data_IF_175815504025
#
_entry.id   IF_175815504025
#
_cell.length_a   1.000
_cell.length_b   1.000
_cell.length_c   1.000
_cell.angle_alpha   90.00
_cell.angle_beta   90.00
_cell.angle_gamma   90.00
#
_symmetry.space_group_name_H-M   'P 1'
#
loop_
_entity.id
_entity.type
_entity.pdbx_description
1 polymer ?
#
# COMPACT_ATOMS: atom_id res chain seq x y z
N UNK A 1 24.26 -62.38 36.22
CA UNK A 1 24.73 -61.12 35.67
C UNK A 1 23.54 -61.11 34.43
N UNK A 2 22.20 -60.40 34.56
CA UNK A 2 21.46 -59.50 33.68
C UNK A 2 20.42 -58.88 34.65
N UNK A 3 19.90 -57.32 34.35
CA UNK A 3 19.16 -56.47 34.86
C UNK A 3 17.99 -57.17 34.56
N UNK A 4 16.92 -56.51 35.18
CA UNK A 4 15.73 -56.30 35.25
C UNK A 4 15.01 -55.02 34.94
N UNK A 5 14.35 -55.08 33.80
CA UNK A 5 13.78 -53.82 32.78
C UNK A 5 12.66 -53.17 33.63
N UNK A 6 12.26 -53.79 34.86
CA UNK A 6 10.65 -53.56 34.94
C UNK A 6 10.61 -52.34 35.72
N UNK A 7 11.86 -51.89 36.65
CA UNK A 7 11.74 -50.36 37.33
C UNK A 7 11.90 -49.51 36.91
N UNK A 8 11.58 -49.07 35.85
CA UNK A 8 12.31 -47.33 34.96
C UNK A 8 10.80 -46.82 34.61
N UNK A 9 9.49 -47.33 34.67
CA UNK A 9 8.56 -46.77 34.07
C UNK A 9 7.33 -46.23 34.66
N UNK A 10 7.31 -46.85 36.23
CA UNK A 10 6.49 -46.62 36.85
C UNK A 10 6.63 -45.46 38.08
N UNK A 11 7.88 -44.48 38.01
CA UNK A 11 7.98 -44.10 39.06
C UNK A 11 7.67 -42.09 38.43
N UNK A 12 7.16 -42.27 37.46
CA UNK A 12 6.92 -40.96 36.12
C UNK A 12 5.48 -40.08 36.45
N UNK A 13 4.54 -40.73 36.56
CA UNK A 13 2.99 -41.06 36.36
C UNK A 13 2.11 -40.08 37.59
N UNK A 14 2.76 -40.74 38.87
CA UNK A 14 2.46 -40.06 40.09
C UNK A 14 3.09 -39.03 40.69
N UNK A 15 3.71 -37.99 40.19
CA UNK A 15 3.89 -36.71 40.84
C UNK A 15 3.75 -35.82 40.17
N UNK A 16 2.39 -35.91 39.62
CA UNK A 16 1.96 -35.11 38.97
C UNK A 16 0.34 -34.59 39.14
N UNK A 17 -0.23 -35.24 40.57
CA UNK A 17 -1.60 -34.83 41.32
C UNK A 17 -0.79 -34.60 42.65
N UNK A 18 -1.25 -33.25 43.14
CA UNK A 18 -1.16 -32.59 44.28
C UNK A 18 -0.07 -32.04 45.05
N UNK A 19 -0.13 -30.63 44.28
CA UNK A 19 0.14 -29.30 44.76
C UNK A 19 -1.53 -28.54 44.84
N UNK A 20 -1.44 -28.33 45.87
CA UNK A 20 -2.80 -27.38 46.26
C UNK A 20 -2.47 -26.03 45.31
N UNK A 21 -3.40 -25.25 45.05
CA UNK A 21 -3.11 -24.29 44.38
C UNK A 21 -2.96 -22.88 45.30
N UNK A 22 -1.59 -21.89 45.48
CA UNK A 22 -1.45 -21.29 46.48
C UNK A 22 -2.70 -20.08 46.39
N UNK A 23 -3.44 -19.20 47.20
CA UNK A 23 -4.28 -18.40 46.42
C UNK A 23 -3.60 -17.16 45.87
N UNK A 24 -4.29 -16.63 44.87
CA UNK A 24 -3.56 -15.32 43.82
C UNK A 24 -3.04 -14.00 44.70
N UNK A 25 -2.03 -13.74 44.75
CA UNK A 25 -0.85 -12.78 45.21
C UNK A 25 -0.11 -12.62 44.54
N UNK A 26 -0.43 -10.90 43.74
CA UNK A 26 0.16 -10.24 43.23
C UNK A 26 0.59 -10.06 41.93
N UNK A 27 0.33 -9.41 41.14
CA UNK A 27 0.36 -8.69 40.03
C UNK A 27 1.66 -8.58 39.64
N UNK A 28 2.27 -9.84 38.94
CA UNK A 28 3.01 -9.76 38.48
C UNK A 28 3.08 -9.32 37.17
N UNK A 29 4.07 -7.98 36.90
CA UNK A 29 3.90 -7.50 35.82
C UNK A 29 4.37 -8.63 34.82
N UNK A 30 4.06 -8.57 33.75
CA UNK A 30 4.54 -9.57 32.36
C UNK A 30 6.14 -9.01 32.07
N UNK A 31 6.88 -10.19 31.87
CA UNK A 31 8.25 -9.18 31.27
C UNK A 31 7.91 -8.60 30.30
N UNK A 32 8.67 -7.31 30.33
CA UNK A 32 8.65 -5.99 28.79
C UNK A 32 9.38 -6.71 28.01
N UNK A 33 8.79 -7.43 26.73
CA UNK A 33 9.14 -8.37 25.75
C UNK A 33 10.07 -7.20 24.93
N UNK A 34 10.78 -6.08 25.57
CA UNK A 34 11.36 -5.50 24.43
C UNK A 34 10.72 -5.20 23.08
N UNK A 35 9.26 -5.27 22.93
CA UNK A 35 8.82 -4.84 22.12
C UNK A 35 7.83 -3.38 23.12
N UNK A 36 8.83 -2.56 22.74
CA UNK A 36 7.80 -0.89 23.55
C UNK A 36 6.74 -0.83 22.52
N UNK A 37 5.82 0.01 22.93
CA UNK A 37 4.21 0.72 22.35
C UNK A 37 4.87 0.92 21.22
N UNK A 38 4.97 0.60 19.80
CA UNK A 38 5.36 0.91 18.57
C UNK A 38 4.00 1.33 17.60
N UNK A 39 3.99 2.41 17.50
CA UNK A 39 2.60 3.13 16.60
C UNK A 39 2.65 2.46 15.36
N UNK A 40 1.89 2.79 14.73
CA UNK A 40 1.88 2.42 13.05
C UNK A 40 2.76 3.27 12.48
N UNK A 41 3.84 2.90 11.79
CA UNK A 41 4.67 4.05 11.12
C UNK A 41 4.24 4.20 10.25
N UNK A 42 3.11 4.27 9.69
CA UNK A 42 2.68 5.62 8.54
C UNK A 42 3.42 5.22 7.11
N UNK A 43 2.74 6.62 6.57
CA UNK A 43 3.39 6.59 4.92
C UNK A 43 5.23 6.45 4.91
N UNK A 44 5.56 5.37 4.10
CA UNK A 44 7.24 4.75 4.42
C UNK A 44 8.02 6.11 3.29
N UNK A 45 9.10 6.30 4.08
CA UNK A 45 9.72 7.02 3.04
C UNK A 45 9.48 6.83 1.77
N UNK A 46 9.37 7.79 0.75
CA UNK A 46 9.22 7.78 -0.96
C UNK A 46 10.69 6.93 -1.41
N UNK A 47 10.33 5.86 -2.43
CA UNK A 47 10.99 4.95 -3.09
C UNK A 47 11.77 5.66 -4.28
N UNK A 48 13.31 5.44 -4.23
CA UNK A 48 13.84 5.95 -5.40
C UNK A 48 12.98 5.69 -6.92
N UNK A 49 13.34 6.93 -7.73
CA UNK A 49 12.54 6.87 -8.92
C UNK A 49 13.62 6.90 -10.11
N UNK A 50 13.11 6.67 -11.58
CA UNK A 50 13.91 7.22 -12.50
C UNK A 50 14.31 8.67 -12.52
N UNK A 51 15.16 9.45 -13.37
CA UNK A 51 15.27 10.65 -13.41
C UNK A 51 14.07 11.71 -14.62
N UNK A 52 13.02 10.39 -15.17
CA UNK A 52 11.83 11.25 -15.68
C UNK A 52 12.99 11.81 -17.15
N UNK A 53 12.03 13.29 -17.66
CA UNK A 53 12.76 13.82 -18.63
C UNK A 53 13.84 14.77 -18.23
N UNK A 54 13.90 14.55 -16.92
CA UNK A 54 15.16 15.41 -16.54
C UNK A 54 14.88 17.03 -15.65
N UNK A 55 15.74 18.32 -15.46
CA UNK A 55 15.12 19.32 -15.06
C UNK A 55 14.15 20.07 -15.65
N UNK A 56 13.02 20.31 -14.71
CA UNK A 56 11.90 21.07 -15.10
C UNK A 56 12.37 22.65 -15.95
N UNK A 57 12.02 22.89 -16.78
CA UNK A 57 12.23 24.08 -17.35
C UNK A 57 13.77 24.56 -17.77
N UNK A 58 14.52 23.62 -17.98
CA UNK A 58 16.23 23.79 -18.41
C UNK A 58 15.85 24.38 -19.73
N UNK A 59 14.99 24.13 -20.59
CA UNK A 59 14.96 24.71 -22.00
C UNK A 59 14.01 25.98 -21.92
N UNK A 60 14.53 26.69 -22.97
CA UNK A 60 13.80 27.85 -22.98
C UNK A 60 12.55 27.48 -24.07
N UNK A 61 11.18 27.81 -23.17
CA UNK A 61 10.09 27.71 -24.28
C UNK A 61 10.34 28.43 -25.70
N UNK A 62 10.65 29.46 -25.43
CA UNK A 62 10.42 30.64 -26.66
C UNK A 62 11.50 30.13 -28.36
N UNK A 63 12.21 28.97 -27.34
CA UNK A 63 12.72 28.48 -28.62
C UNK A 63 12.10 27.28 -29.38
N UNK A 64 11.00 26.74 -28.50
CA UNK A 64 10.13 25.64 -28.79
C UNK A 64 8.75 25.93 -28.92
N UNK A 65 8.12 26.54 -30.08
CA UNK A 65 6.80 27.28 -29.95
C UNK A 65 5.98 26.54 -30.89
N UNK A 66 6.40 25.06 -31.48
CA UNK A 66 5.41 24.32 -31.47
C UNK A 66 5.05 23.01 -30.21
N UNK A 67 5.71 23.44 -28.78
CA UNK A 67 5.62 22.99 -27.68
C UNK A 67 4.12 23.17 -26.99
N UNK A 68 3.93 24.70 -27.06
CA UNK A 68 2.95 25.30 -26.66
C UNK A 68 1.38 24.80 -27.81
N UNK A 69 1.78 24.54 -29.30
CA UNK A 69 0.73 24.01 -29.99
C UNK A 69 0.11 22.65 -29.28
N UNK A 70 1.36 22.02 -29.03
CA UNK A 70 1.23 20.69 -28.89
C UNK A 70 0.55 20.29 -27.21
N UNK A 71 1.19 21.67 -25.91
CA UNK A 71 0.19 21.03 -24.87
C UNK A 71 -1.12 21.57 -24.90
N UNK A 72 -1.86 22.29 -26.09
CA UNK A 72 -3.12 22.77 -26.62
C UNK A 72 -3.80 21.07 -26.95
N UNK A 73 -3.03 20.17 -27.93
CA UNK A 73 -3.26 19.45 -28.30
C UNK A 73 -3.46 18.13 -27.16
N UNK A 74 -2.62 18.21 -26.33
CA UNK A 74 -1.95 17.28 -24.61
C UNK A 74 -3.76 17.96 -24.48
N UNK A 75 -4.58 18.82 -23.93
CA UNK A 75 -5.36 19.42 -23.46
C UNK A 75 -6.61 19.12 -23.92
N UNK A 76 -6.62 19.21 -24.74
CA UNK A 76 -7.96 18.16 -26.24
C UNK A 76 -7.89 16.67 -25.91
N UNK A 77 -6.87 16.14 -25.41
CA UNK A 77 -6.64 14.46 -25.44
C UNK A 77 -7.15 14.21 -24.04
N UNK A 78 -6.49 15.27 -23.24
CA UNK A 78 -7.35 15.34 -21.67
C UNK A 78 -9.19 14.99 -21.45
N UNK A 79 -9.58 15.97 -22.47
CA UNK A 79 -10.85 16.42 -22.15
C UNK A 79 -11.50 15.00 -23.19
N UNK A 80 -11.03 14.55 -24.21
CA UNK A 80 -11.38 13.60 -24.76
C UNK A 80 -11.64 11.93 -24.28
N UNK A 81 -10.48 12.09 -23.14
CA UNK A 81 -10.49 10.95 -22.58
C UNK A 81 -11.54 11.12 -21.43
N UNK A 82 -11.64 12.39 -20.50
CA UNK A 82 -12.71 12.04 -19.72
C UNK A 82 -14.00 12.02 -20.21
N UNK A 83 -14.22 12.64 -21.96
CA UNK A 83 -15.58 12.30 -22.73
C UNK A 83 -15.76 10.63 -22.88
N UNK A 84 -14.51 9.85 -22.53
CA UNK A 84 -14.70 8.37 -23.01
C UNK A 84 -14.84 7.65 -21.87
N UNK A 85 -15.15 8.36 -20.51
CA UNK A 85 -14.96 7.53 -19.21
C UNK A 85 -13.65 7.47 -18.38
N UNK A 86 -12.60 8.16 -18.90
CA UNK A 86 -11.07 8.06 -18.19
C UNK A 86 -10.79 9.47 -17.99
N UNK A 87 -11.51 9.32 -16.55
CA UNK A 87 -11.98 10.24 -15.73
C UNK A 87 -10.54 10.16 -14.83
N UNK A 88 -9.80 9.41 -14.38
CA UNK A 88 -8.52 9.48 -13.47
C UNK A 88 -7.35 9.45 -14.57
N UNK A 89 -7.23 8.97 -16.00
CA UNK A 89 -5.85 9.40 -16.53
C UNK A 89 -6.32 10.94 -17.55
N UNK A 90 -7.09 11.43 -17.21
CA UNK A 90 -7.71 12.79 -17.35
C UNK A 90 -6.98 13.82 -16.24
N UNK A 91 -7.87 13.56 -15.02
CA UNK A 91 -7.18 14.16 -14.11
C UNK A 91 -5.58 13.74 -13.82
N UNK A 92 -5.03 12.84 -13.62
CA UNK A 92 -3.34 12.76 -13.84
C UNK A 92 -2.96 14.33 -15.13
N UNK A 93 -3.19 13.39 -16.39
CA UNK A 93 -2.76 14.78 -17.62
C UNK A 93 -3.02 16.41 -17.37
N UNK A 94 -4.31 16.41 -16.82
CA UNK A 94 -4.29 17.93 -16.72
C UNK A 94 -3.49 18.63 -15.47
N UNK A 95 -3.63 17.82 -14.58
CA UNK A 95 -2.51 17.71 -13.39
C UNK A 95 -1.00 17.90 -13.70
N UNK A 96 -0.61 17.11 -14.49
CA UNK A 96 0.31 17.57 -15.32
C UNK A 96 0.74 18.30 -16.05
N UNK A 97 -0.35 19.09 -16.96
CA UNK A 97 -0.22 19.98 -17.66
C UNK A 97 -0.19 21.44 -16.74
N UNK A 98 -1.26 21.18 -15.99
CA UNK A 98 -1.19 22.49 -15.04
C UNK A 98 -0.11 22.75 -14.06
N UNK A 99 1.66 22.04 -14.52
CA UNK A 99 2.62 22.84 -14.32
C UNK A 99 3.39 23.48 -12.85
N UNK A 100 2.27 22.63 -12.07
CA UNK A 100 2.50 22.95 -10.50
C UNK A 100 3.71 22.20 -9.69
N UNK A 101 3.62 20.76 -10.36
CA UNK A 101 4.64 19.69 -9.59
C UNK A 101 4.53 19.36 -8.41
N UNK A 102 3.44 19.36 -7.72
CA UNK A 102 2.41 19.47 -6.48
C UNK A 102 2.59 17.85 -6.52
N UNK A 103 2.80 17.27 -5.40
CA UNK A 103 2.22 16.17 -5.12
C UNK A 103 0.40 15.95 -5.83
N UNK A 104 0.26 14.81 -6.23
CA UNK A 104 -1.04 14.31 -6.76
C UNK A 104 -1.52 13.54 -5.90
N UNK A 105 -2.75 13.23 -4.78
CA UNK A 105 -3.37 12.60 -3.94
C UNK A 105 -3.80 11.57 -4.79
N UNK A 106 -4.16 10.07 -4.76
CA UNK A 106 -5.29 9.14 -4.83
C UNK A 106 -5.08 8.39 -3.88
N UNK A 107 -7.07 8.19 -3.66
CA UNK A 107 -7.18 6.80 -2.28
C UNK A 107 -6.58 5.47 -2.79
N UNK A 108 -6.10 4.80 -2.14
CA UNK A 108 -5.65 3.01 -2.66
C UNK A 108 -7.24 2.39 -2.62
N UNK A 109 -8.23 2.92 -2.26
CA UNK A 109 -9.26 2.30 -2.09
C UNK A 109 -10.11 2.04 -3.46
N UNK A 110 -9.98 3.37 -4.30
CA UNK A 110 -10.44 3.69 -5.63
C UNK A 110 -9.79 2.32 -6.02
N UNK A 111 -8.39 2.49 -6.26
CA UNK A 111 -7.56 1.54 -7.13
C UNK A 111 -8.33 0.26 -7.11
N UNK A 112 -8.13 -0.43 -5.82
CA UNK A 112 -8.28 -1.36 -5.46
C UNK A 112 -10.30 -1.89 -5.79
N UNK A 113 -11.25 -1.24 -5.71
CA UNK A 113 -12.63 -1.03 -6.12
C UNK A 113 -12.34 -1.24 -7.49
N UNK A 114 -11.67 -0.85 -8.52
CA UNK A 114 -11.81 -0.75 -9.71
C UNK A 114 -11.10 -1.60 -10.18
N UNK A 115 -9.87 -2.38 -9.33
CA UNK A 115 -8.50 -3.24 -10.07
C UNK A 115 -8.38 -4.02 -9.07
N UNK A 116 -9.34 -5.61 -9.02
CA UNK A 116 -9.47 -5.98 -8.09
C UNK A 116 -8.14 -6.83 -7.89
N UNK A 117 -7.39 -7.22 -8.79
CA UNK A 117 -5.94 -7.96 -8.46
C UNK A 117 -5.00 -7.27 -8.03
N UNK A 118 -4.89 -5.77 -7.81
CA UNK A 118 -4.41 -4.34 -6.75
C UNK A 118 -4.93 -4.98 -5.18
N UNK A 119 -6.28 -4.95 -5.34
CA UNK A 119 -6.83 -5.51 -4.24
C UNK A 119 -6.28 -6.97 -3.16
N UNK A 120 -6.02 -7.82 -4.13
CA UNK A 120 -5.48 -9.36 -3.69
C UNK A 120 -4.29 -9.17 -3.32
N UNK A 121 -3.09 -8.08 -3.92
CA UNK A 121 -1.85 -7.77 -3.89
C UNK A 121 -1.81 -7.18 -2.68
N UNK A 122 -2.41 -6.75 -2.06
CA UNK A 122 -2.75 -5.55 -0.87
C UNK A 122 -3.03 -7.03 0.60
N UNK A 123 -3.83 -7.65 -0.09
CA UNK A 123 -4.54 -8.58 1.11
C UNK A 123 -3.23 -9.51 1.27
N UNK A 124 -2.79 -9.89 0.80
CA UNK A 124 -1.37 -11.50 0.91
C UNK A 124 -0.56 -10.48 0.87
N UNK A 125 0.03 -9.24 0.45
CA UNK A 125 0.87 -8.42 1.54
C UNK A 125 0.68 -8.34 3.15
N UNK A 126 -0.62 -7.80 3.58
CA UNK A 126 -1.03 -7.33 4.99
C UNK A 126 -1.28 -8.93 5.86
N UNK A 127 -1.59 -10.04 4.92
CA UNK A 127 -1.78 -11.39 5.61
C UNK A 127 -0.44 -11.84 5.94
N UNK A 128 0.54 -11.54 5.02
CA UNK A 128 2.17 -12.08 5.27
C UNK A 128 2.61 -11.23 6.31
N UNK A 129 2.47 -10.02 6.59
CA UNK A 129 2.92 -8.91 7.61
C UNK A 129 2.04 -9.77 9.45
N UNK A 130 1.16 -9.85 9.09
CA UNK A 130 0.27 -10.03 10.05
C UNK A 130 0.64 -11.15 10.90
N UNK A 131 0.83 -12.63 10.00
CA UNK A 131 1.16 -13.78 9.98
C UNK A 131 2.70 -13.62 11.15
N UNK A 132 3.68 -12.84 10.33
CA UNK A 132 4.75 -12.99 11.30
C UNK A 132 5.11 -12.23 12.29
N UNK A 133 3.89 -11.36 12.35
CA UNK A 133 3.91 -10.06 13.45
C UNK A 133 2.87 -11.61 15.07
N UNK A 134 2.26 -11.88 14.40
CA UNK A 134 1.95 -13.77 15.41
C UNK A 134 2.75 -14.44 15.64
N UNK A 135 3.52 -15.12 14.71
CA UNK A 135 4.57 -16.02 14.89
C UNK A 135 5.46 -15.38 15.96
N UNK A 136 6.12 -14.10 15.38
CA UNK A 136 7.05 -13.32 16.45
C UNK A 136 6.09 -13.05 18.18
N UNK A 137 5.20 -12.60 17.82
CA UNK A 137 4.70 -12.66 19.64
C UNK A 137 4.45 -14.35 20.03
N UNK A 138 4.21 -15.19 19.39
CA UNK A 138 4.13 -16.41 19.94
C UNK A 138 5.25 -17.03 20.56
N UNK A 139 6.40 -17.03 19.37
CA UNK A 139 7.92 -17.60 19.96
C UNK A 139 8.50 -16.79 20.74
N UNK A 140 8.09 -15.38 21.08
CA UNK A 140 8.94 -14.40 22.43
C UNK A 140 7.89 -14.59 23.46
N UNK A 141 6.60 -15.12 23.38
CA UNK A 141 5.83 -14.82 24.28
C UNK A 141 5.00 -13.32 24.89
N UNK A 142 5.01 -12.92 23.88
CA UNK A 142 4.92 -11.12 23.85
C UNK A 142 3.67 -11.24 23.47
N UNK A 143 2.80 -11.13 24.83
CA UNK A 143 1.25 -11.12 23.96
C UNK A 143 0.90 -9.26 24.69
N UNK A 144 -0.25 -8.93 24.35
CA UNK A 144 -0.67 -7.76 25.02
C UNK A 144 -0.06 -6.19 24.31
N UNK A 145 1.36 -6.06 24.08
CA UNK A 145 2.20 -5.48 23.55
C UNK A 145 1.71 -5.10 21.70
N UNK A 146 1.71 -3.27 21.14
CA UNK A 146 2.13 -3.56 19.70
C UNK A 146 3.13 -4.18 19.14
N UNK A 147 3.02 -4.81 17.89
CA UNK A 147 4.40 -4.93 17.47
C UNK A 147 3.84 -3.92 15.94
N UNK A 148 4.74 -2.66 15.28
CA UNK A 148 4.79 -2.55 14.36
C UNK A 148 4.82 -3.77 12.93
N UNK A 149 4.67 -3.24 12.13
CA UNK A 149 5.33 -4.12 10.70
C UNK A 149 5.22 -2.94 9.25
N UNK A 150 5.81 -2.81 8.95
CA UNK A 150 5.87 -2.36 7.54
C UNK A 150 6.42 -2.64 6.55
N UNK A 151 6.07 -3.20 5.29
CA UNK A 151 5.67 -4.27 4.41
C UNK A 151 7.12 -3.68 3.23
N UNK A 152 7.36 -2.52 3.53
CA UNK A 152 8.02 -2.03 2.53
C UNK A 152 7.20 -2.10 1.32
N UNK A 153 7.84 -0.86 0.10
CA UNK A 153 7.26 -0.43 -1.30
C UNK A 153 7.23 -2.22 -1.83
N UNK A 154 6.23 -2.70 -3.04
CA UNK A 154 6.18 -3.11 -3.59
C UNK A 154 5.49 -2.92 -4.26
N UNK A 155 6.27 -3.18 -5.70
CA UNK A 155 5.78 -2.87 -7.66
C UNK A 155 4.34 -3.82 -7.57
N UNK A 156 3.31 -2.97 -8.61
CA UNK A 156 2.00 -3.66 -9.12
C UNK A 156 2.05 -2.70 -10.55
N UNK A 157 1.75 -3.89 -11.37
CA UNK A 157 1.53 -3.05 -12.78
C UNK A 157 0.11 -3.25 -13.07
N UNK A 158 -0.73 -2.34 -13.03
CA UNK A 158 -2.10 -2.08 -13.57
C UNK A 158 -2.31 -2.29 -15.49
N UNK A 159 -2.54 -3.91 -15.66
CA UNK A 159 -2.69 -4.11 -17.57
C UNK A 159 -3.97 -2.74 -17.48
N UNK A 160 -4.05 -3.14 -19.02
CA UNK A 160 -4.97 -2.50 -19.56
C UNK A 160 -6.21 -2.96 -19.68
N UNK A 161 -5.86 -4.58 -19.42
CA UNK A 161 -6.96 -5.63 -19.42
C UNK A 161 -7.74 -5.57 -18.29
N UNK A 162 -6.59 -5.09 -16.99
CA UNK A 162 -7.55 -4.86 -15.77
C UNK A 162 -8.16 -3.71 -15.40
N UNK A 163 -7.50 -2.71 -16.11
CA UNK A 163 -8.35 -1.39 -15.98
C UNK A 163 -7.63 -0.09 -16.51
N UNK A 164 -8.49 0.15 -17.98
CA UNK A 164 -7.86 1.15 -18.89
C UNK A 164 -7.84 2.48 -18.54
N UNK A 165 -8.20 2.73 -17.44
CA UNK A 165 -8.26 4.24 -16.89
C UNK A 165 -7.17 4.44 -15.94
N UNK A 166 -6.88 3.29 -15.42
CA UNK A 166 -5.92 3.35 -14.20
C UNK A 166 -4.49 3.33 -14.91
N UNK A 167 -4.71 2.04 -16.07
CA UNK A 167 -3.23 2.17 -16.33
C UNK A 167 -2.77 3.13 -18.02
N UNK A 168 -3.92 3.92 -17.81
CA UNK A 168 -3.61 4.80 -18.87
C UNK A 168 -3.03 6.35 -17.80
N UNK A 169 -3.75 6.17 -16.61
CA UNK A 169 -3.36 7.55 -15.47
C UNK A 169 -2.02 7.05 -14.94
N UNK A 170 -1.63 5.95 -14.40
CA UNK A 170 -0.13 5.39 -13.98
C UNK A 170 0.63 4.09 -14.05
N UNK A 171 -0.36 3.23 -14.66
CA UNK A 171 0.38 1.72 -15.14
C UNK A 171 1.11 1.27 -14.17
N UNK A 172 2.28 1.12 -14.16
CA UNK A 172 3.10 0.71 -13.13
C UNK A 172 3.31 1.95 -11.42
N UNK A 173 2.54 0.83 -10.24
CA UNK A 173 2.89 1.66 -9.15
C UNK A 173 3.69 0.67 -8.29
N UNK A 174 3.81 1.44 -7.03
CA UNK A 174 4.54 1.04 -5.79
C UNK A 174 3.23 1.09 -4.70
N UNK A 175 2.97 -0.27 -4.35
CA UNK A 175 2.19 0.10 -2.84
C UNK A 175 3.50 -0.32 -1.31
N UNK A 176 2.57 -0.39 0.29
CA UNK A 176 2.97 -0.78 1.13
C UNK A 176 1.62 -0.71 1.58
N UNK A 177 2.26 -2.09 3.05
CA UNK A 177 1.13 -2.04 4.08
C UNK A 177 1.65 -1.50 5.15
N UNK A 178 1.90 -0.49 6.13
CA UNK A 178 2.10 -0.49 7.35
C UNK A 178 0.84 -0.86 8.85
N UNK A 179 0.92 -1.19 9.64
CA UNK A 179 0.03 -0.82 11.03
C UNK A 179 0.67 -1.43 12.05
N UNK A 180 -0.30 -1.93 13.12
CA UNK A 180 0.48 -2.91 14.34
C UNK A 180 -0.53 -3.77 14.15
N UNK A 181 0.03 -4.96 14.98
CA UNK A 181 -1.14 -6.30 15.61
C UNK A 181 -0.34 -6.56 17.15
N UNK A 182 -1.78 -6.01 17.78
CA UNK A 182 -1.54 -6.71 19.01
C UNK A 182 -2.12 -8.22 19.47
N UNK A 183 -1.83 -9.16 19.86
CA UNK A 183 -1.78 -10.74 20.38
C UNK A 183 -2.06 -11.00 21.53
N UNK A 184 -3.39 -11.64 21.41
CA UNK A 184 -4.16 -12.17 22.54
C UNK A 184 -3.75 -13.22 23.05
N UNK A 185 -3.33 -14.36 24.23
CA UNK A 185 -3.46 -15.61 24.63
C UNK A 185 -4.34 -16.42 24.04
N UNK A 186 -4.21 -17.52 23.29
CA UNK A 186 -5.51 -18.61 22.94
C UNK A 186 -4.91 -19.68 22.57
N UNK A 187 -6.13 -20.36 22.50
CA UNK A 187 -5.93 -21.81 21.34
C UNK A 187 -6.73 -21.82 20.64
N UNK A 188 -6.68 -21.32 18.87
CA UNK A 188 -5.48 -20.50 18.86
C UNK A 188 -5.72 -19.19 19.13
N UNK A 189 -4.16 -18.44 19.58
CA UNK A 189 -3.81 -17.05 19.91
C UNK A 189 -5.14 -16.17 18.18
N UNK A 190 -5.45 -15.16 18.83
CA UNK A 190 -5.96 -14.11 18.47
C UNK A 190 -5.41 -12.99 18.07
N UNK A 191 -5.65 -12.11 17.35
CA UNK A 191 -4.53 -10.78 17.02
C UNK A 191 -5.68 -9.98 16.79
N UNK A 192 -5.61 -8.49 17.35
CA UNK A 192 -6.15 -6.89 16.78
C UNK A 192 -5.13 -6.53 16.72
N UNK A 193 -5.84 -5.94 14.77
CA UNK A 193 -5.08 -5.41 13.92
C UNK A 193 -5.21 -4.22 13.55
N UNK A 194 -4.27 -3.02 13.06
CA UNK A 194 -4.61 -1.59 12.85
C UNK A 194 -3.75 -1.77 11.74
N UNK A 195 -4.37 -1.04 10.93
CA UNK A 195 -3.13 -1.02 9.19
C UNK A 195 -3.82 0.15 8.43
N UNK A 196 -2.99 1.06 7.59
CA UNK A 196 -3.30 1.50 6.72
C UNK A 196 -2.40 0.72 5.57
N UNK A 197 -3.32 1.14 4.01
CA UNK A 197 -2.82 1.18 2.94
C UNK A 197 -1.67 2.31 2.39
N UNK A 198 -0.93 1.91 1.33
CA UNK A 198 -0.20 3.35 0.83
C UNK A 198 0.20 3.12 -0.40
N UNK A 199 -0.08 3.75 -1.33
CA UNK A 199 0.53 3.90 -2.95
C UNK A 199 1.10 5.20 -2.84
N UNK A 200 2.43 4.91 -4.18
CA UNK A 200 3.25 5.78 -4.68
C UNK A 200 3.75 5.45 -5.76
N UNK A 201 3.70 6.67 -6.88
CA UNK A 201 4.12 6.31 -8.55
C UNK A 201 4.90 7.98 -8.40
N UNK A 202 5.55 7.81 -9.61
CA UNK A 202 6.12 9.11 -10.53
C UNK A 202 5.62 8.96 -11.55
N UNK A 203 4.87 10.44 -11.32
CA UNK A 203 3.94 10.85 -12.88
C UNK A 203 5.17 11.25 -14.22
N UNK A 204 6.37 10.56 -14.62
CA UNK A 204 7.12 10.70 -15.12
C UNK A 204 7.32 10.18 -16.71
N UNK A 205 7.89 11.06 -17.79
CA UNK A 205 7.79 10.85 -19.23
C UNK A 205 9.40 10.39 -19.42
N UNK A 206 9.52 9.07 -19.65
CA UNK A 206 10.44 8.66 -20.33
C UNK A 206 10.84 7.94 -21.52
N UNK A 207 11.83 8.68 -22.27
CA UNK A 207 11.55 8.68 -23.81
C UNK A 207 11.62 7.10 -24.46
N UNK A 208 10.64 6.81 -25.06
CA UNK A 208 10.89 5.83 -25.93
C UNK A 208 9.30 5.12 -26.38
N UNK A 209 7.99 5.54 -26.10
CA UNK A 209 7.05 5.03 -25.90
C UNK A 209 6.34 6.03 -26.50
N UNK A 210 4.89 5.49 -27.23
CA UNK A 210 3.97 6.39 -27.66
C UNK A 210 2.96 5.61 -27.35
N UNK A 211 1.38 6.77 -27.17
CA UNK A 211 0.47 6.26 -26.39
C UNK A 211 -0.42 7.20 -27.34
N UNK A 212 -1.61 5.79 -28.39
CA UNK A 212 -2.59 6.71 -28.82
C UNK A 212 -4.08 6.65 -28.14
N UNK A 213 -4.32 7.77 -28.38
CA UNK A 213 -5.55 8.51 -27.39
C UNK A 213 -6.24 9.25 -28.57
N UNK A 214 -6.95 8.32 -28.82
CA UNK A 214 -8.19 8.75 -29.93
C UNK A 214 -8.01 8.94 -31.35
N UNK A 215 -7.83 9.90 -32.05
CA UNK A 215 -7.20 9.95 -33.12
C UNK A 215 -5.92 10.95 -33.14
N UNK A 216 -5.93 10.84 -31.77
CA UNK A 216 -4.15 11.71 -31.73
C UNK A 216 -3.09 10.77 -31.08
N UNK A 217 -1.71 11.00 -31.58
CA UNK A 217 -0.74 9.93 -31.35
C UNK A 217 0.09 11.17 -29.82
N UNK A 218 0.28 10.71 -28.47
CA UNK A 218 0.84 11.48 -27.87
C UNK A 218 2.48 10.41 -27.35
N UNK A 219 3.39 10.90 -27.56
CA UNK A 219 4.55 10.64 -27.48
C UNK A 219 5.41 10.72 -26.05
N UNK A 220 5.99 10.20 -25.71
CA UNK A 220 6.69 10.18 -24.29
C UNK A 220 7.23 11.46 -24.73
N UNK A 221 8.48 11.55 -25.34
CA UNK A 221 9.29 12.25 -25.84
C UNK A 221 8.44 13.95 -26.04
N UNK A 222 7.65 13.80 -26.81
CA UNK A 222 6.84 15.29 -26.48
C UNK A 222 6.13 15.47 -24.92
N UNK A 223 5.60 14.53 -24.39
CA UNK A 223 5.36 15.11 -23.15
C UNK A 223 6.15 15.43 -22.02
N UNK A 224 7.35 15.06 -22.33
CA UNK A 224 8.86 15.06 -21.46
C UNK A 224 9.57 16.91 -21.70
N UNK A 225 9.54 17.03 -23.48
CA UNK A 225 9.27 18.18 -23.69
C UNK A 225 8.49 19.57 -23.25
N UNK A 226 7.75 19.34 -22.71
CA UNK A 226 6.82 20.10 -22.22
C UNK A 226 7.40 20.17 -20.61
N UNK A 227 7.58 19.50 -20.40
CA UNK A 227 8.42 19.02 -18.82
C UNK A 227 9.83 20.32 -18.87
N UNK A 228 10.25 19.97 -19.94
CA UNK A 228 12.16 20.55 -20.40
C UNK A 228 11.36 22.36 -20.60
N UNK A 229 10.34 22.78 -20.98
CA UNK A 229 10.31 23.68 -21.86
C UNK A 229 9.38 24.54 -20.71
N UNK A 230 8.87 23.79 -19.49
CA UNK A 230 8.64 24.44 -18.59
C UNK A 230 6.85 24.92 -18.68
N UNK A 231 6.02 23.89 -19.32
CA UNK A 231 5.02 24.42 -19.86
C UNK A 231 3.68 22.90 -18.63
N UNK A 232 4.96 22.48 -18.74
CA UNK A 232 4.28 20.87 -18.46
C UNK A 232 5.20 20.74 -16.73
N UNK A 233 4.56 20.02 -15.71
CA UNK A 233 6.13 19.91 -14.60
C UNK A 233 5.37 18.33 -14.00
N UNK A 234 6.61 17.08 -14.11
CA UNK A 234 6.17 15.95 -13.59
C UNK A 234 6.19 15.97 -11.94
N UNK A 235 5.52 15.31 -11.39
CA UNK A 235 5.05 15.10 -10.08
C UNK A 235 4.86 13.42 -9.23
N UNK A 236 5.29 13.55 -8.03
CA UNK A 236 4.92 12.03 -7.52
C UNK A 236 3.03 11.94 -7.20
N UNK A 237 2.82 11.24 -7.40
CA UNK A 237 1.92 10.61 -6.79
C UNK A 237 1.61 9.98 -5.59
N UNK A 238 0.88 9.64 -4.73
CA UNK A 238 1.00 9.82 -3.12
C UNK A 238 -0.67 9.54 -2.64
N UNK A 239 -0.41 7.93 -1.97
CA UNK A 239 -2.18 7.91 -1.30
C UNK A 239 -1.72 7.41 -0.05
N UNK A 240 -2.74 7.19 0.87
CA UNK A 240 -2.91 6.52 1.92
C UNK A 240 -4.39 6.48 2.62
N UNK A 241 -4.71 5.23 2.63
CA UNK A 241 -6.12 5.09 3.17
C UNK A 241 -5.98 5.37 4.85
N UNK A 242 -7.50 5.59 5.06
CA UNK A 242 -8.14 5.88 6.25
C UNK A 242 -7.15 4.62 7.63
N UNK A 243 -6.78 4.56 8.39
CA UNK A 243 -6.85 3.53 9.45
C UNK A 243 -8.03 2.61 9.61
N UNK A 244 -7.49 1.41 9.26
CA UNK A 244 -8.48 0.32 9.31
C UNK A 244 -7.99 -0.81 10.63
N UNK A 245 -9.10 -1.20 11.15
CA UNK A 245 -8.65 -2.35 12.25
C UNK A 245 -9.70 -4.29 12.11
N UNK A 246 -9.56 -4.72 12.16
CA UNK A 246 -9.77 -6.05 12.43
C UNK A 246 -9.18 -7.11 13.21
N UNK A 247 -10.23 -8.24 13.76
CA UNK A 247 -9.37 -9.48 14.65
C UNK A 247 -8.89 -10.34 13.84
N UNK A 248 -7.97 -10.72 13.96
CA UNK A 248 -6.86 -11.36 13.07
C UNK A 248 -7.16 -13.28 13.65
N UNK A 249 -7.38 -14.27 13.14
CA UNK A 249 -7.23 -15.75 13.87
C UNK A 249 -5.93 -16.53 13.28
N UNK A 250 -5.10 -16.53 14.44
CA UNK A 250 -4.09 -17.38 13.84
C UNK A 250 -4.35 -18.80 13.00
N UNK A 251 -3.48 -18.82 12.32
CA UNK A 251 -3.31 -20.36 11.32
C UNK A 251 -1.99 -20.70 11.35
N UNK A 252 -1.14 -21.71 12.08
CA UNK A 252 -0.06 -22.16 11.71
C UNK A 252 0.65 -22.81 10.43
N UNK A 253 -0.20 -22.70 9.71
CA UNK A 253 0.09 -23.22 8.69
C UNK A 253 0.22 -21.88 7.21
N UNK A 254 0.12 -20.79 7.99
CA UNK A 254 -0.25 -19.54 6.99
C UNK A 254 -1.14 -19.10 6.50
N UNK A 255 -1.02 -18.39 5.71
CA UNK A 255 -2.49 -17.94 4.62
C UNK A 255 -3.13 -16.90 5.24
N UNK A 256 -4.56 -17.01 4.71
CA UNK A 256 -5.35 -15.58 4.73
C UNK A 256 -5.31 -15.79 6.59
N UNK A 257 -5.22 -14.37 7.26
CA UNK A 257 -5.92 -14.24 8.78
C UNK A 257 -7.29 -13.54 8.58
N UNK A 258 -8.15 -13.46 7.70
CA UNK A 258 -9.86 -13.05 7.84
C UNK A 258 -9.75 -11.13 7.18
N UNK A 259 -8.35 -10.58 7.20
CA UNK A 259 -8.00 -9.63 6.42
C UNK A 259 -9.22 -9.21 5.72
N UNK A 260 -10.00 -7.70 5.93
CA UNK A 260 -11.15 -7.61 4.81
C UNK A 260 -11.11 -6.67 3.95
N UNK A 261 -9.53 -6.79 3.35
CA UNK A 261 -9.00 -6.09 2.47
C UNK A 261 -8.96 -4.28 2.68
N UNK A 262 -8.68 -3.74 1.58
CA UNK A 262 -8.73 -2.17 1.45
C UNK A 262 -9.78 -1.84 2.08
N UNK A 263 -10.39 -1.30 3.07
CA UNK A 263 -11.19 -0.35 3.41
C UNK A 263 -11.95 0.20 1.91
N UNK A 264 -13.43 0.74 2.58
CA UNK A 264 -13.97 1.14 1.47
C UNK A 264 -13.78 3.02 1.24
N UNK A 265 -13.42 3.69 0.06
CA UNK A 265 -13.00 4.86 0.36
C UNK A 265 -14.19 5.11 1.00
N UNK A 266 -14.06 6.61 2.29
CA UNK A 266 -15.10 7.54 2.85
C UNK A 266 -15.41 8.11 1.74
N UNK A 267 -16.57 8.44 1.93
CA UNK A 267 -17.49 9.85 0.87
C UNK A 267 -16.80 11.11 1.03
N UNK A 268 -15.73 11.78 1.36
CA UNK A 268 -14.57 12.92 1.94
C UNK A 268 -14.25 13.21 0.27
N UNK A 269 -14.03 12.95 -0.64
CA UNK A 269 -13.74 13.47 -1.70
C UNK A 269 -14.66 13.27 -3.00
N UNK A 270 -15.34 14.79 -3.08
CA UNK A 270 -15.19 15.60 -4.10
C UNK A 270 -16.12 15.22 -5.50
N UNK A 271 -16.65 13.96 -5.27
CA UNK A 271 -17.78 13.80 -6.31
C UNK A 271 -18.35 15.01 -6.78
N UNK A 272 -18.99 14.58 -8.34
CA UNK A 272 -19.44 15.68 -9.02
C UNK A 272 -21.32 15.89 -8.70
N UNK A 273 -21.18 16.51 -7.42
CA UNK A 273 -22.44 16.90 -6.67
C UNK A 273 -22.39 18.52 -6.08
N UNK A 274 -21.17 18.97 -6.31
CA UNK A 274 -21.52 20.56 -5.50
C UNK A 274 -22.43 21.33 -6.63
N UNK A 275 -23.21 21.94 -6.39
CA UNK A 275 -23.66 22.98 -7.45
C UNK A 275 -23.09 24.11 -7.37
N UNK A 276 -22.24 24.34 -6.98
CA UNK A 276 -21.72 25.46 -6.58
C UNK A 276 -20.49 26.33 -7.21
N UNK A 277 -20.08 25.50 -8.81
CA UNK A 277 -19.15 25.75 -9.64
C UNK A 277 -19.09 25.96 -11.23
#
# INVERSE_FOLDING_TARGET
>A
MSLDIGSVVSRAIEAFREQAAPPPTDTATAPTCGCGPEANPGYPAKPQTDPGAGVHGSQPWYARGDDVAFEQVAGAASTAADALGYTNAARHLNHYLGNSGEDLTVDPARIARDVRQFSQSVEQQLDAQVNAAIEQAVADGCYGEPIAFDSGWQGFYIGKDMNADWFYAMGGIQHSVTGTVVVHPGDPPTAEVSYQTHVFDRYNWDGGKETPIGPVTITDQQMGELHTAGLAQEYDIVGSTGEATYTATYDPAGGSTGNPGIPEAGNRDGERSDPGR
#
